data_IF_232223949652
#
_entry.id   IF_232223949652
#
_cell.length_a   1.000
_cell.length_b   1.000
_cell.length_c   1.000
_cell.angle_alpha   90.00
_cell.angle_beta   90.00
_cell.angle_gamma   90.00
#
_symmetry.space_group_name_H-M   'P 1'
#
loop_
_entity.id
_entity.type
_entity.pdbx_description
1 polymer ?
#
# COMPACT_ATOMS: atom_id res chain seq x y z
N UNK A 1 -38.31 8.69 71.50
CA UNK A 1 -38.80 8.29 70.60
C UNK A 1 -39.07 8.93 69.27
N UNK A 2 -38.50 8.52 68.41
CA UNK A 2 -38.16 7.25 67.40
C UNK A 2 -37.11 6.72 67.03
N UNK A 3 -36.49 6.31 66.75
CA UNK A 3 -36.63 5.10 65.85
C UNK A 3 -36.74 4.91 64.43
N UNK A 4 -35.62 4.21 63.71
CA UNK A 4 -35.56 3.70 62.50
C UNK A 4 -35.06 4.36 61.56
N UNK A 5 -34.13 4.22 60.36
CA UNK A 5 -33.58 2.26 60.28
C UNK A 5 -32.63 2.64 59.59
N UNK A 6 -31.78 1.32 59.59
CA UNK A 6 -30.50 0.83 58.36
C UNK A 6 -31.38 0.96 56.77
N UNK A 7 -30.62 1.53 56.16
CA UNK A 7 -30.64 0.85 54.64
C UNK A 7 -28.62 1.57 54.33
N UNK A 8 -28.26 0.05 53.96
CA UNK A 8 -26.81 -0.30 53.03
C UNK A 8 -27.25 0.26 51.86
N UNK A 9 -26.81 0.99 51.10
CA UNK A 9 -26.70 1.43 49.62
C UNK A 9 -24.83 1.48 49.19
N UNK A 10 -24.99 0.50 48.50
CA UNK A 10 -23.22 -0.01 48.28
C UNK A 10 -23.31 0.79 46.63
N UNK A 11 -22.95 1.91 46.36
CA UNK A 11 -22.43 2.16 44.77
C UNK A 11 -21.30 3.00 45.00
N UNK A 12 -20.48 2.16 44.88
CA UNK A 12 -18.74 2.65 44.29
C UNK A 12 -18.20 1.82 43.58
N UNK A 13 -18.36 1.90 42.10
CA UNK A 13 -17.13 1.61 41.20
C UNK A 13 -17.17 2.18 40.01
N UNK A 14 -16.60 2.62 39.64
CA UNK A 14 -16.01 3.84 38.18
C UNK A 14 -15.42 2.43 37.38
N UNK A 15 -16.40 2.06 36.18
CA UNK A 15 -15.49 1.44 35.32
C UNK A 15 -15.41 2.34 34.47
N UNK A 16 -14.32 2.98 33.89
CA UNK A 16 -14.24 3.78 32.70
C UNK A 16 -13.48 2.90 32.21
N UNK A 17 -14.08 2.36 31.32
CA UNK A 17 -13.90 1.16 29.90
C UNK A 17 -13.66 2.69 29.21
N UNK A 18 -12.42 2.21 28.77
CA UNK A 18 -12.18 3.02 27.28
C UNK A 18 -12.84 2.91 26.08
N UNK A 19 -12.83 3.69 25.47
CA UNK A 19 -13.63 3.30 24.45
C UNK A 19 -12.35 2.83 23.20
N UNK A 20 -12.64 1.53 22.70
CA UNK A 20 -12.00 0.91 21.59
C UNK A 20 -12.85 1.28 20.82
N UNK A 21 -12.18 3.09 20.10
CA UNK A 21 -13.29 3.25 18.79
C UNK A 21 -11.40 2.54 17.98
N UNK A 22 -12.08 1.01 17.57
CA UNK A 22 -11.43 0.69 16.48
C UNK A 22 -11.39 1.53 15.19
N UNK A 23 -9.81 1.68 15.09
CA UNK A 23 -10.11 2.76 13.81
C UNK A 23 -10.11 1.78 12.17
N UNK A 24 -11.73 1.61 12.22
CA UNK A 24 -12.16 1.13 10.72
C UNK A 24 -12.66 1.96 10.14
N UNK A 25 -12.27 2.13 8.90
CA UNK A 25 -13.20 3.43 7.97
C UNK A 25 -12.72 4.61 7.94
N UNK A 26 -11.74 5.20 7.14
CA UNK A 26 -11.56 6.36 6.68
C UNK A 26 -11.54 6.44 5.01
N UNK A 27 -11.20 4.87 4.52
CA UNK A 27 -11.28 4.70 3.18
C UNK A 27 -12.38 5.12 2.15
N UNK A 28 -13.77 5.13 3.21
CA UNK A 28 -15.45 5.34 2.80
C UNK A 28 -15.68 6.81 2.11
N UNK A 29 -14.88 7.83 2.62
CA UNK A 29 -14.88 9.07 2.29
C UNK A 29 -14.37 9.67 0.98
N UNK A 30 -12.95 8.68 0.54
CA UNK A 30 -12.20 9.42 -0.33
C UNK A 30 -12.73 9.06 -1.50
N UNK A 31 -13.36 8.28 -2.13
CA UNK A 31 -14.31 7.45 -3.58
C UNK A 31 -16.13 7.99 -3.47
N UNK A 32 -15.70 8.95 -4.23
CA UNK A 32 -17.51 9.05 -4.79
C UNK A 32 -17.70 8.13 -5.47
N UNK A 33 -18.69 6.94 -5.27
CA UNK A 33 -19.08 5.77 -5.73
C UNK A 33 -19.69 6.50 -7.43
N UNK A 34 -20.03 7.27 -7.34
CA UNK A 34 -20.74 7.87 -8.76
C UNK A 34 -20.28 8.08 -10.19
N UNK A 35 -18.45 8.39 -9.44
CA UNK A 35 -17.27 8.79 -10.43
C UNK A 35 -17.47 7.64 -11.14
N UNK A 36 -16.84 8.28 -12.66
CA UNK A 36 -15.85 6.45 -13.67
C UNK A 36 -14.71 6.05 -13.00
N UNK A 37 -14.46 4.61 -13.24
CA UNK A 37 -13.47 4.08 -12.36
C UNK A 37 -11.98 4.85 -13.01
N UNK A 38 -11.65 4.94 -13.68
CA UNK A 38 -10.41 5.87 -14.16
C UNK A 38 -10.48 7.44 -13.06
N UNK A 39 -11.58 7.89 -12.99
CA UNK A 39 -11.55 8.84 -12.23
C UNK A 39 -11.02 8.37 -10.40
N UNK A 40 -11.65 7.42 -10.17
CA UNK A 40 -11.52 6.97 -8.81
C UNK A 40 -10.20 6.66 -8.43
N UNK A 41 -9.69 5.87 -9.42
CA UNK A 41 -8.34 5.53 -9.05
C UNK A 41 -7.04 6.18 -9.45
N UNK A 42 -7.68 7.18 -10.10
CA UNK A 42 -7.01 8.72 -10.09
C UNK A 42 -6.83 9.52 -8.32
N UNK A 43 -7.69 9.84 -7.86
CA UNK A 43 -8.09 10.25 -6.48
C UNK A 43 -7.13 9.80 -5.63
N UNK A 44 -7.42 8.17 -5.57
CA UNK A 44 -6.89 7.11 -5.00
C UNK A 44 -5.25 7.28 -4.90
N UNK A 45 -5.07 7.50 -6.56
CA UNK A 45 -3.46 7.55 -6.54
C UNK A 45 -2.83 8.81 -5.28
N UNK A 46 -3.33 10.28 -5.87
CA UNK A 46 -3.13 11.23 -5.61
C UNK A 46 -3.32 10.85 -3.74
N UNK A 47 -4.21 10.56 -3.05
CA UNK A 47 -4.30 10.20 -1.64
C UNK A 47 -3.06 8.94 -1.33
N UNK A 48 -2.28 8.45 -2.20
CA UNK A 48 -1.52 7.41 -1.71
C UNK A 48 -2.29 6.46 -1.63
N UNK A 49 -3.68 5.83 -1.93
CA UNK A 49 -4.30 4.73 -1.66
C UNK A 49 -3.91 3.70 -2.63
N UNK A 50 -2.97 2.85 -2.69
CA UNK A 50 -2.12 2.15 -4.18
C UNK A 50 -2.74 1.12 -3.69
N UNK A 51 -3.24 0.24 -2.14
CA UNK A 51 -4.13 -1.01 -2.50
C UNK A 51 -5.18 -0.95 -2.49
N UNK A 52 -5.98 -0.10 -2.04
CA UNK A 52 -7.23 0.33 -2.59
C UNK A 52 -7.55 0.68 -3.86
N UNK A 53 -6.82 1.12 -4.87
CA UNK A 53 -6.78 1.95 -6.33
C UNK A 53 -6.48 -0.34 -6.92
N UNK A 54 -5.19 -0.95 -5.89
CA UNK A 54 -5.42 -1.87 -7.01
C UNK A 54 -6.69 -3.45 -6.48
N UNK A 55 -7.25 -2.80 -5.58
CA UNK A 55 -8.40 -3.89 -5.01
C UNK A 55 -9.75 -3.72 -6.04
N UNK A 56 -9.96 -2.26 -6.51
CA UNK A 56 -10.95 -1.81 -7.28
C UNK A 56 -10.14 -2.64 -8.47
N UNK A 57 -9.18 -2.24 -9.06
CA UNK A 57 -8.85 -2.86 -10.40
C UNK A 57 -8.81 -4.57 -10.25
N UNK A 58 -8.82 -5.31 -9.37
CA UNK A 58 -8.73 -6.29 -9.08
C UNK A 58 -10.16 -7.39 -9.69
N UNK A 59 -11.31 -6.40 -9.87
CA UNK A 59 -12.10 -7.62 -10.20
C UNK A 59 -12.66 -6.95 -11.47
N UNK A 60 -11.67 -6.20 -12.70
CA UNK A 60 -11.72 -5.97 -13.77
C UNK A 60 -11.45 -7.07 -14.50
N UNK A 61 -11.84 -6.90 -15.85
CA UNK A 61 -11.15 -7.51 -16.99
C UNK A 61 -9.94 -7.41 -17.28
N UNK A 62 -8.74 -8.14 -16.93
CA UNK A 62 -7.47 -7.15 -17.27
C UNK A 62 -6.73 -7.82 -18.50
N UNK A 63 -7.89 -8.12 -19.63
CA UNK A 63 -7.24 -8.21 -20.64
C UNK A 63 -8.00 -6.79 -21.42
N UNK A 64 -8.81 -6.25 -20.90
CA UNK A 64 -9.29 -4.43 -21.35
C UNK A 64 -8.20 -4.09 -21.48
N UNK A 65 -7.89 -3.05 -22.99
CA UNK A 65 -7.07 -2.15 -22.88
C UNK A 65 -6.69 -1.08 -21.99
N UNK A 66 -7.83 -0.42 -21.06
CA UNK A 66 -8.12 0.89 -20.29
C UNK A 66 -7.84 0.40 -19.01
N UNK A 67 -8.28 -1.05 -18.53
CA UNK A 67 -8.29 -1.49 -17.29
C UNK A 67 -6.61 -1.79 -17.27
N UNK A 68 -5.83 -2.67 -18.23
CA UNK A 68 -4.39 -2.50 -18.37
C UNK A 68 -3.51 -1.25 -18.14
N UNK A 69 -4.20 -0.05 -18.86
CA UNK A 69 -3.17 1.17 -18.40
C UNK A 69 -3.65 1.52 -17.21
N UNK A 70 -4.46 1.37 -16.37
CA UNK A 70 -4.88 1.73 -14.80
C UNK A 70 -3.95 0.71 -13.91
N UNK A 71 -3.78 0.03 -14.18
CA UNK A 71 -2.83 -0.99 -13.21
C UNK A 71 -2.02 -0.17 -13.83
N UNK A 72 -1.20 -0.04 -14.80
CA UNK A 72 0.43 -0.03 -15.47
C UNK A 72 0.51 1.25 -14.31
N UNK A 73 -0.40 2.35 -14.90
CA UNK A 73 -0.18 4.11 -14.27
C UNK A 73 0.04 3.80 -12.51
N UNK A 74 -1.24 2.87 -11.45
CA UNK A 74 -1.21 2.33 -10.50
C UNK A 74 0.17 1.59 -9.71
N UNK A 75 0.77 0.96 -10.47
CA UNK A 75 1.38 -0.11 -9.93
C UNK A 75 2.93 1.08 -10.38
N UNK A 76 3.03 1.98 -11.35
CA UNK A 76 3.82 2.95 -11.41
C UNK A 76 4.41 4.31 -9.88
N UNK A 77 3.02 4.56 -9.89
CA UNK A 77 2.83 5.43 -8.89
C UNK A 77 3.13 4.62 -7.47
N UNK A 78 2.51 3.39 -7.32
CA UNK A 78 3.01 2.64 -6.00
C UNK A 78 4.57 2.76 -5.92
N UNK A 79 5.10 2.11 -6.89
CA UNK A 79 6.90 1.98 -6.88
C UNK A 79 6.93 3.39 -6.45
N UNK A 80 6.92 4.74 -7.34
CA UNK A 80 7.76 5.74 -7.10
C UNK A 80 7.19 6.35 -5.77
N UNK A 81 6.12 6.36 -5.30
CA UNK A 81 5.85 6.24 -3.69
C UNK A 81 6.64 5.83 -2.16
N UNK A 82 6.86 4.31 -3.29
CA UNK A 82 7.72 3.85 -1.80
C UNK A 82 9.40 3.47 -1.69
N UNK A 83 9.52 5.15 -2.57
CA UNK A 83 11.39 5.29 -2.94
C UNK A 83 11.55 6.85 -2.30
N UNK A 84 10.26 7.55 -1.73
CA UNK A 84 10.52 9.20 -1.38
C UNK A 84 10.81 8.95 0.23
N UNK A 85 11.00 8.42 1.01
CA UNK A 85 11.31 8.75 2.34
C UNK A 85 12.45 7.55 2.61
N UNK A 86 13.72 8.25 2.88
CA UNK A 86 14.44 8.44 3.50
C UNK A 86 14.43 8.18 5.11
N UNK A 87 14.00 7.04 5.42
CA UNK A 87 13.97 6.34 6.31
C UNK A 87 15.45 5.00 6.34
N UNK A 88 16.06 5.34 7.20
CA UNK A 88 17.18 3.96 6.84
C UNK A 88 16.90 2.62 7.62
N UNK A 89 15.47 2.62 8.49
CA UNK A 89 15.30 1.60 9.16
C UNK A 89 13.98 0.57 8.17
N UNK A 90 13.73 1.33 7.39
CA UNK A 90 12.71 0.47 6.33
C UNK A 90 12.66 0.87 5.23
N UNK A 91 14.17 1.38 4.41
CA UNK A 91 14.40 1.12 3.07
C UNK A 91 14.66 -0.02 2.66
N UNK A 92 14.95 -1.15 3.14
CA UNK A 92 15.04 -2.52 2.60
C UNK A 92 13.71 -2.87 2.40
N UNK A 93 12.63 -2.67 3.20
CA UNK A 93 11.21 -2.93 2.76
C UNK A 93 10.99 -2.19 1.57
N UNK A 94 10.83 -1.11 1.60
CA UNK A 94 10.53 0.18 0.63
C UNK A 94 10.89 -0.21 -0.55
N UNK A 95 12.32 -0.37 -0.83
CA UNK A 95 12.94 -0.63 -1.76
C UNK A 95 12.80 -2.13 -2.59
N UNK A 96 12.35 -3.45 -1.71
CA UNK A 96 11.75 -4.20 -1.84
C UNK A 96 10.13 -3.98 -2.66
N UNK A 97 9.64 -3.77 -1.82
CA UNK A 97 8.11 -3.01 -2.33
C UNK A 97 8.44 -2.35 -3.80
N UNK A 98 9.08 -1.38 -4.15
CA UNK A 98 9.42 -0.73 -5.31
C UNK A 98 9.63 -1.75 -6.59
N UNK A 99 10.68 -2.30 -5.86
CA UNK A 99 10.81 -3.63 -7.34
C UNK A 99 9.64 -4.38 -7.71
N UNK A 100 9.20 -4.59 -6.84
CA UNK A 100 7.47 -5.41 -6.98
C UNK A 100 7.05 -5.00 -7.92
N UNK A 101 6.71 -3.61 -7.19
CA UNK A 101 5.61 -2.99 -8.34
C UNK A 101 6.29 -2.49 -9.57
N UNK A 102 7.23 -2.47 -9.60
CA UNK A 102 8.11 -2.05 -11.19
C UNK A 102 8.15 -3.44 -11.93
N UNK A 103 7.94 -4.38 -11.29
CA UNK A 103 7.98 -5.83 -11.67
C UNK A 103 6.95 -5.79 -12.26
N UNK A 104 5.72 -5.34 -11.16
CA UNK A 104 4.31 -5.21 -12.35
C UNK A 104 3.55 -4.34 -13.50
N UNK A 105 4.44 -3.50 -13.45
CA UNK A 105 4.96 -2.64 -14.51
C UNK A 105 4.93 -3.52 -15.89
N UNK A 106 6.32 -3.65 -15.31
CA UNK A 106 7.18 -4.57 -17.14
C UNK A 106 6.38 -5.76 -17.16
N UNK A 107 5.36 -6.74 -16.79
CA UNK A 107 4.52 -7.58 -16.90
C UNK A 107 3.30 -6.98 -17.76
N UNK A 108 3.29 -5.97 -16.90
CA UNK A 108 2.19 -4.71 -18.21
C UNK A 108 2.25 -4.37 -19.41
N UNK A 109 3.60 -3.58 -19.61
CA UNK A 109 4.11 -2.67 -20.41
C UNK A 109 5.67 -3.18 -20.03
N UNK A 110 6.22 -4.23 -21.16
CA UNK A 110 7.73 -4.47 -21.35
C UNK A 110 8.42 -3.46 -21.46
N UNK A 111 8.30 -2.40 -22.24
CA UNK A 111 8.87 -1.35 -22.48
C UNK A 111 9.03 -0.02 -21.98
N UNK A 112 8.25 -0.05 -20.72
CA UNK A 112 8.06 1.11 -19.81
C UNK A 112 9.54 1.25 -19.11
N UNK A 113 10.12 2.52 -19.92
CA UNK A 113 11.56 3.27 -19.48
C UNK A 113 11.63 3.74 -18.06
N UNK A 114 10.71 4.36 -17.18
CA UNK A 114 10.25 4.73 -16.30
C UNK A 114 11.09 3.88 -15.02
N UNK A 115 10.00 2.49 -15.26
CA UNK A 115 10.04 1.13 -14.42
C UNK A 115 11.35 0.42 -14.20
N UNK A 116 12.41 0.26 -15.67
CA UNK A 116 13.47 0.25 -15.82
C UNK A 116 14.59 0.69 -15.14
N UNK A 117 14.59 1.74 -15.51
CA UNK A 117 15.21 2.98 -15.18
C UNK A 117 15.48 2.77 -13.39
N UNK A 118 14.43 2.83 -12.70
CA UNK A 118 14.24 3.10 -11.50
C UNK A 118 14.47 1.51 -11.12
N UNK A 119 14.18 0.33 -11.27
CA UNK A 119 15.00 -0.94 -11.03
C UNK A 119 16.42 -0.65 -10.91
N UNK A 120 16.76 -0.56 -12.11
CA UNK A 120 18.47 0.07 -12.13
C UNK A 120 19.19 0.40 -11.10
N UNK A 121 18.17 1.75 -10.53
CA UNK A 121 18.68 2.61 -9.44
C UNK A 121 18.55 2.03 -8.52
N UNK A 122 17.83 1.15 -8.36
CA UNK A 122 17.75 0.86 -6.53
C UNK A 122 18.73 -0.60 -6.46
N UNK A 123 18.67 -1.34 -7.93
CA UNK A 123 19.75 -2.51 -7.50
C UNK A 123 20.97 -1.94 -7.27
N UNK A 124 21.54 -0.60 -8.02
CA UNK A 124 22.95 0.09 -7.97
C UNK A 124 23.01 0.21 -6.39
N UNK A 125 21.64 0.73 -5.77
CA UNK A 125 22.11 1.34 -4.36
C UNK A 125 22.33 -0.82 -3.73
N UNK A 126 21.56 -1.32 -4.13
CA UNK A 126 21.68 -2.69 -3.21
C UNK A 126 23.46 -3.12 -3.48
N UNK A 127 23.85 -2.40 -4.35
CA UNK A 127 25.12 -3.13 -4.64
C UNK A 127 26.04 -2.13 -3.78
N UNK A 128 25.68 -1.03 -3.25
CA UNK A 128 26.82 -0.18 -2.13
C UNK A 128 26.86 -0.91 -0.90
N UNK A 129 25.55 -1.93 -0.76
CA UNK A 129 25.18 -2.23 0.73
C UNK A 129 25.72 -3.76 0.94
N UNK A 130 26.91 -4.05 2.09
CA UNK A 130 27.78 -5.29 2.05
C UNK A 130 26.66 -6.04 2.73
N UNK A 131 26.61 -7.28 1.89
CA UNK A 131 26.10 -8.32 2.40
C UNK A 131 24.11 -7.86 2.50
N UNK A 132 23.63 -7.12 1.52
CA UNK A 132 22.25 -6.74 1.50
C UNK A 132 22.01 -6.85 -0.13
N UNK A 133 20.79 -7.74 -0.66
CA UNK A 133 20.26 -7.65 -1.34
C UNK A 133 18.50 -7.42 -1.59
N UNK A 134 17.82 -7.69 -2.38
CA UNK A 134 16.41 -7.94 -2.29
C UNK A 134 15.80 -9.15 -1.90
N UNK A 135 14.59 -9.37 -1.53
CA UNK A 135 14.30 -10.55 -1.38
C UNK A 135 14.39 -11.42 -2.63
N UNK A 136 14.03 -12.82 -2.00
CA UNK A 136 14.17 -13.64 -2.82
C UNK A 136 13.39 -13.90 -4.30
N UNK A 137 12.21 -13.84 -3.88
CA UNK A 137 11.02 -13.11 -4.65
C UNK A 137 10.86 -12.05 -5.53
N UNK A 138 11.38 -11.02 -4.98
CA UNK A 138 11.65 -9.96 -5.35
C UNK A 138 12.76 -10.39 -6.95
N UNK A 139 14.03 -10.85 -6.67
CA UNK A 139 14.54 -11.42 -7.38
C UNK A 139 14.10 -12.06 -8.50
N UNK A 140 12.97 -13.14 -8.12
CA UNK A 140 12.74 -13.71 -8.96
C UNK A 140 11.60 -13.04 -9.93
N UNK A 141 10.40 -12.55 -9.40
CA UNK A 141 10.39 -11.67 -10.41
C UNK A 141 10.78 -10.40 -11.47
N UNK A 142 11.80 -9.69 -10.83
CA UNK A 142 13.03 -9.52 -11.79
C UNK A 142 13.53 -10.37 -12.90
N UNK A 143 13.88 -11.48 -12.43
CA UNK A 143 13.98 -12.25 -13.81
C UNK A 143 13.12 -12.59 -14.43
N UNK A 144 11.86 -12.64 -14.00
CA UNK A 144 10.78 -12.78 -15.12
C UNK A 144 10.67 -11.66 -16.32
N UNK A 145 10.55 -10.52 -15.83
CA UNK A 145 11.08 -9.46 -16.99
C UNK A 145 11.86 -8.81 -17.72
N UNK A 146 13.13 -9.82 -17.10
CA UNK A 146 14.56 -9.62 -18.15
C UNK A 146 15.24 -9.20 -17.43
N UNK A 147 15.57 -9.20 -15.80
CA UNK A 147 17.09 -8.66 -14.81
C UNK A 147 17.51 -9.93 -14.63
N UNK A 148 18.68 -10.30 -14.90
CA UNK A 148 19.44 -10.99 -14.10
C UNK A 148 20.29 -10.88 -12.84
N UNK A 149 20.18 -10.93 -12.30
CA UNK A 149 20.83 -10.18 -10.61
C UNK A 149 21.30 -11.49 -9.51
#
# INVERSE_FOLDING_TARGET
MPKYRLFLSIIVLSAVSSLFTGCNNESSEIVDENLPLPQKIDRLIEANEYETALSLLSNEDREDPDIRLLLEKTHLNYGLHSMNTFDQTEMRTRMNNALTQFTEVLKINPQNQVARDQIEQIMAIYSTIPNRQPEPEVLEGLREVGFDY
#
